data_IF_281569645957
#
_entry.id   IF_281569645957
#
_cell.length_a   1.000
_cell.length_b   1.000
_cell.length_c   1.000
_cell.angle_alpha   90.00
_cell.angle_beta   90.00
_cell.angle_gamma   90.00
#
_symmetry.space_group_name_H-M   'P 1'
#
loop_
_entity.id
_entity.type
_entity.pdbx_description
1 polymer ?
#
# COMPACT_ATOMS: atom_id res chain seq x y z
N UNK A 1 3.31 -19.31 -53.00
CA UNK A 1 3.88 -17.86 -52.99
C UNK A 1 4.76 -18.06 -51.77
N UNK A 2 6.53 -17.62 -51.82
CA UNK A 2 7.58 -17.16 -51.34
C UNK A 2 6.55 -16.08 -50.59
N UNK A 3 7.35 -16.30 -49.54
CA UNK A 3 6.93 -15.25 -47.92
C UNK A 3 7.94 -15.15 -46.72
N UNK A 4 8.58 -14.12 -46.82
CA UNK A 4 9.74 -13.60 -45.81
C UNK A 4 9.27 -13.95 -44.37
N UNK A 5 9.60 -14.52 -43.16
CA UNK A 5 9.23 -14.43 -41.45
C UNK A 5 10.48 -13.39 -41.20
N UNK A 6 10.01 -12.66 -40.03
CA UNK A 6 11.15 -12.22 -39.18
C UNK A 6 10.51 -12.29 -37.87
N UNK A 7 10.86 -12.87 -36.82
CA UNK A 7 10.05 -13.02 -35.50
C UNK A 7 11.30 -12.21 -34.37
N UNK A 8 10.67 -11.77 -33.26
CA UNK A 8 11.13 -11.30 -32.33
C UNK A 8 12.10 -12.04 -31.37
N UNK A 9 13.27 -11.50 -30.44
CA UNK A 9 14.10 -12.48 -29.69
C UNK A 9 13.35 -13.15 -28.84
N UNK A 10 12.34 -12.20 -28.47
CA UNK A 10 10.99 -13.11 -27.12
C UNK A 10 10.25 -14.13 -27.47
N UNK A 11 10.65 -14.28 -29.11
CA UNK A 11 9.40 -15.78 -29.92
C UNK A 11 10.54 -16.55 -30.44
N UNK A 12 10.15 -17.66 -29.44
CA UNK A 12 10.93 -19.49 -30.29
C UNK A 12 9.75 -19.30 -31.12
N UNK A 13 10.78 -19.82 -32.03
CA UNK A 13 9.69 -20.02 -33.61
C UNK A 13 10.29 -21.61 -33.81
N UNK A 14 9.06 -22.38 -34.40
CA UNK A 14 9.49 -23.83 -34.84
C UNK A 14 8.79 -23.41 -35.88
N UNK A 15 9.93 -23.71 -37.42
CA UNK A 15 8.84 -24.07 -38.64
C UNK A 15 8.91 -24.94 -39.57
N UNK A 16 7.70 -25.75 -39.41
CA UNK A 16 7.37 -26.99 -40.21
C UNK A 16 7.40 -26.76 -41.49
N UNK A 17 8.02 -27.80 -42.25
CA UNK A 17 7.63 -27.95 -43.44
C UNK A 17 7.17 -29.88 -44.35
N UNK A 18 6.16 -29.49 -44.49
CA UNK A 18 5.55 -31.11 -44.47
C UNK A 18 5.65 -31.74 -43.34
N UNK A 19 5.19 -31.30 -42.06
CA UNK A 19 5.00 -31.90 -40.83
C UNK A 19 6.31 -32.11 -40.08
N UNK A 20 7.49 -31.56 -40.99
CA UNK A 20 8.82 -32.22 -40.65
C UNK A 20 9.22 -30.66 -39.83
N UNK A 21 9.99 -30.53 -38.71
CA UNK A 21 10.74 -29.10 -38.06
C UNK A 21 12.04 -29.12 -38.59
N UNK A 22 11.72 -28.11 -39.95
CA UNK A 22 13.13 -27.96 -40.40
C UNK A 22 13.89 -26.56 -39.61
N UNK A 23 13.52 -26.12 -38.83
CA UNK A 23 14.17 -24.90 -38.02
C UNK A 23 13.61 -24.76 -36.62
N UNK A 24 14.08 -24.12 -35.79
CA UNK A 24 13.68 -23.95 -34.65
C UNK A 24 14.97 -23.08 -34.00
N UNK A 25 14.19 -21.95 -33.32
CA UNK A 25 15.50 -21.00 -32.32
C UNK A 25 14.40 -19.71 -32.35
N UNK A 26 15.05 -19.48 -31.38
CA UNK A 26 14.57 -17.44 -30.89
C UNK A 26 14.93 -16.22 -31.92
N UNK A 27 14.09 -15.67 -32.65
CA UNK A 27 14.47 -14.78 -33.13
C UNK A 27 14.86 -14.65 -34.29
N UNK A 28 14.15 -16.01 -35.07
CA UNK A 28 14.73 -16.29 -36.70
C UNK A 28 13.82 -15.55 -37.80
N UNK A 29 14.55 -15.21 -38.48
CA UNK A 29 14.59 -14.46 -39.83
C UNK A 29 14.59 -15.39 -41.10
N UNK A 30 13.45 -15.74 -41.70
CA UNK A 30 13.61 -16.57 -43.23
C UNK A 30 12.30 -16.49 -44.10
N UNK A 31 13.23 -17.21 -45.46
CA UNK A 31 11.96 -17.16 -46.20
C UNK A 31 11.33 -18.52 -46.33
N UNK A 32 10.06 -18.64 -46.62
CA UNK A 32 9.72 -19.92 -46.91
C UNK A 32 8.31 -19.58 -47.93
N UNK A 33 7.86 -20.91 -48.00
CA UNK A 33 7.13 -21.83 -49.07
C UNK A 33 5.76 -21.91 -48.21
N UNK A 34 4.61 -21.00 -48.61
CA UNK A 34 3.43 -20.91 -48.07
C UNK A 34 2.47 -21.81 -48.11
N UNK A 35 2.61 -22.70 -49.23
CA UNK A 35 1.70 -23.99 -49.13
C UNK A 35 2.09 -25.37 -48.49
N UNK A 36 3.39 -25.88 -47.93
CA UNK A 36 4.08 -26.64 -47.42
C UNK A 36 4.67 -26.21 -46.07
N UNK A 37 4.29 -24.28 -45.40
CA UNK A 37 4.99 -24.52 -44.39
C UNK A 37 3.76 -24.02 -43.34
N UNK A 38 4.17 -24.65 -42.61
CA UNK A 38 3.67 -24.10 -40.48
C UNK A 38 4.25 -23.36 -39.70
N UNK A 39 4.04 -22.11 -39.46
CA UNK A 39 5.16 -21.51 -38.46
C UNK A 39 4.41 -21.65 -37.56
N UNK A 40 4.67 -21.75 -36.27
CA UNK A 40 4.53 -21.93 -34.59
C UNK A 40 5.56 -20.86 -33.98
N UNK A 41 5.15 -19.90 -33.58
CA UNK A 41 5.93 -18.82 -32.89
C UNK A 41 5.36 -19.03 -31.25
N UNK A 42 6.33 -19.11 -30.27
CA UNK A 42 5.71 -19.32 -29.02
C UNK A 42 6.32 -18.05 -28.10
N UNK A 43 5.82 -17.64 -27.93
CA UNK A 43 6.41 -16.10 -26.83
C UNK A 43 6.56 -16.81 -25.46
N UNK A 44 8.12 -16.57 -25.74
CA UNK A 44 9.54 -17.15 -24.15
C UNK A 44 9.70 -16.07 -23.31
N UNK A 45 9.20 -14.65 -23.64
CA UNK A 45 8.68 -13.52 -22.31
C UNK A 45 8.43 -14.00 -21.24
N UNK A 46 8.29 -13.10 -20.13
CA UNK A 46 7.81 -13.36 -18.79
C UNK A 46 6.74 -12.47 -18.71
N UNK A 47 5.38 -12.67 -19.23
CA UNK A 47 4.07 -11.76 -18.92
C UNK A 47 3.89 -12.00 -17.68
N UNK A 48 3.12 -10.70 -17.00
CA UNK A 48 2.24 -10.67 -15.88
C UNK A 48 0.94 -10.87 -15.91
N UNK A 49 0.23 -12.25 -15.33
CA UNK A 49 -0.85 -12.49 -15.25
C UNK A 49 -1.57 -11.95 -13.97
N UNK A 50 -2.50 -10.88 -14.33
CA UNK A 50 -3.29 -10.27 -12.78
C UNK A 50 -4.49 -11.06 -12.92
N UNK A 51 -4.88 -11.62 -11.66
CA UNK A 51 -6.18 -12.24 -11.83
C UNK A 51 -6.89 -11.70 -10.24
N UNK A 52 -8.08 -11.68 -10.19
CA UNK A 52 -9.11 -11.43 -8.87
C UNK A 52 -9.74 -12.25 -8.96
N UNK A 53 -9.69 -13.15 -7.43
CA UNK A 53 -11.02 -14.54 -6.73
C UNK A 53 -10.94 -14.08 -5.95
N UNK A 54 -12.45 -14.80 -5.83
CA UNK A 54 -13.72 -14.34 -4.68
C UNK A 54 -13.98 -15.73 -4.44
N UNK A 55 -13.42 -16.04 -3.19
CA UNK A 55 -13.50 -16.97 -2.69
C UNK A 55 -13.94 -17.49 -1.37
N UNK A 56 -14.64 -18.69 -0.78
CA UNK A 56 -15.04 -18.37 0.69
C UNK A 56 -14.68 -18.77 1.72
N UNK A 57 -14.45 -18.72 2.67
CA UNK A 57 -13.48 -18.90 4.01
C UNK A 57 -14.49 -19.85 4.48
N UNK A 58 -13.70 -20.72 5.97
CA UNK A 58 -14.22 -21.52 6.87
C UNK A 58 -16.03 -20.64 7.22
N UNK A 59 -15.73 -19.06 7.75
CA UNK A 59 -16.85 -19.19 8.30
C UNK A 59 -17.87 -18.55 7.03
N UNK A 60 -18.02 -19.12 5.74
CA UNK A 60 -18.72 -18.87 4.77
C UNK A 60 -18.91 -17.48 4.46
N UNK A 61 -17.62 -16.96 4.79
CA UNK A 61 -17.53 -14.92 4.26
C UNK A 61 -17.20 -15.04 2.78
N UNK A 62 -17.12 -14.45 1.97
CA UNK A 62 -16.52 -14.02 0.56
C UNK A 62 -15.10 -13.10 1.17
N UNK A 63 -14.06 -13.44 0.30
CA UNK A 63 -12.69 -12.78 0.56
C UNK A 63 -12.68 -12.96 -0.85
N UNK A 64 -12.10 -11.17 -1.23
CA UNK A 64 -11.34 -10.87 -2.76
C UNK A 64 -10.00 -10.90 -2.69
N UNK A 65 -9.68 -11.97 -3.17
CA UNK A 65 -8.46 -12.05 -3.48
C UNK A 65 -7.20 -11.27 -4.81
N UNK A 66 -6.76 -10.61 -4.45
CA UNK A 66 -5.82 -9.90 -5.73
C UNK A 66 -4.79 -10.25 -6.20
N UNK A 67 -4.03 -10.29 -7.55
CA UNK A 67 -2.69 -10.45 -7.56
C UNK A 67 -2.27 -11.05 -8.62
N UNK A 68 -1.22 -11.33 -8.95
CA UNK A 68 -0.61 -11.60 -10.14
C UNK A 68 0.86 -12.84 -10.10
N UNK A 69 0.90 -13.16 -11.63
CA UNK A 69 1.26 -14.83 -11.59
C UNK A 69 2.42 -14.03 -12.92
N UNK A 70 3.70 -14.13 -12.21
CA UNK A 70 4.73 -13.89 -13.60
C UNK A 70 5.21 -15.25 -13.78
N UNK A 71 5.09 -15.74 -15.16
CA UNK A 71 5.57 -16.94 -15.63
C UNK A 71 6.49 -16.69 -16.90
N UNK A 72 7.15 -17.98 -17.53
CA UNK A 72 7.22 -18.17 -18.58
C UNK A 72 7.14 -19.71 -18.91
N UNK A 73 7.03 -19.38 -20.11
CA UNK A 73 7.21 -20.71 -21.03
C UNK A 73 9.17 -21.25 -20.92
N UNK A 74 9.04 -22.38 -20.77
CA UNK A 74 10.53 -22.84 -20.67
C UNK A 74 10.83 -24.34 -21.33
N UNK A 75 9.43 -24.82 -21.55
CA UNK A 75 9.83 -25.74 -22.99
C UNK A 75 8.70 -25.67 -24.28
N UNK A 76 9.37 -24.62 -25.26
CA UNK A 76 8.35 -24.11 -26.30
C UNK A 76 7.52 -25.14 -27.04
N UNK A 77 8.58 -26.50 -27.15
CA UNK A 77 8.32 -27.60 -28.02
C UNK A 77 6.53 -28.15 -27.27
N UNK A 78 6.37 -28.95 -26.09
CA UNK A 78 5.50 -29.09 -25.54
C UNK A 78 4.46 -28.13 -25.66
N UNK A 79 4.59 -26.80 -25.22
CA UNK A 79 2.97 -26.05 -25.28
C UNK A 79 2.90 -25.77 -26.88
N UNK A 80 3.84 -26.03 -27.90
CA UNK A 80 3.59 -25.99 -29.49
C UNK A 80 2.62 -27.24 -30.12
N UNK A 81 2.68 -28.65 -28.95
CA UNK A 81 2.20 -29.93 -29.22
C UNK A 81 0.68 -29.84 -28.66
N UNK A 82 0.86 -28.89 -27.63
CA UNK A 82 -0.59 -29.28 -26.77
C UNK A 82 -1.55 -27.74 -27.40
N UNK A 83 -0.77 -26.54 -28.02
CA UNK A 83 -1.87 -25.62 -28.11
C UNK A 83 -1.56 -25.16 -29.60
N UNK A 84 -2.76 -24.65 -30.43
CA UNK A 84 -1.99 -24.45 -32.19
C UNK A 84 -1.88 -23.36 -31.75
N UNK A 85 -0.43 -22.39 -31.89
CA UNK A 85 -0.34 -21.34 -31.59
C UNK A 85 0.61 -21.02 -33.18
N UNK A 86 -0.06 -21.30 -34.30
CA UNK A 86 0.13 -21.17 -35.48
C UNK A 86 -0.45 -19.76 -36.25
N UNK A 87 1.12 -19.23 -36.81
CA UNK A 87 1.13 -17.67 -37.41
C UNK A 87 0.81 -17.48 -38.59
N UNK A 88 -0.43 -16.87 -38.83
CA UNK A 88 -0.23 -16.58 -40.24
C UNK A 88 0.96 -15.87 -41.11
N UNK A 89 0.91 -15.38 -42.57
CA UNK A 89 1.35 -14.68 -43.11
C UNK A 89 1.78 -12.85 -42.36
N UNK A 90 0.64 -12.57 -41.86
CA UNK A 90 0.79 -11.44 -41.07
C UNK A 90 1.42 -11.04 -39.53
N UNK A 91 1.79 -12.32 -39.26
CA UNK A 91 2.73 -12.33 -38.00
C UNK A 91 1.40 -12.73 -36.94
N UNK A 92 0.30 -12.39 -37.45
CA UNK A 92 -1.22 -12.84 -35.72
C UNK A 92 -1.46 -14.39 -35.70
N UNK A 93 -1.36 -14.58 -34.33
CA UNK A 93 -1.77 -15.93 -34.61
C UNK A 93 -3.65 -16.28 -34.85
N UNK A 94 -3.40 -17.35 -35.57
CA UNK A 94 -5.03 -18.07 -36.80
C UNK A 94 -5.90 -18.59 -35.75
N UNK A 95 -5.20 -18.37 -34.55
CA UNK A 95 -6.26 -18.91 -32.93
C UNK A 95 -5.70 -18.36 -31.44
N UNK A 96 -6.81 -18.05 -31.34
CA UNK A 96 -6.56 -17.41 -29.64
C UNK A 96 -6.19 -18.77 -28.75
N UNK A 97 -5.66 -19.68 -29.23
CA UNK A 97 -5.12 -20.42 -28.44
C UNK A 97 -3.97 -20.44 -26.91
N UNK A 98 -3.27 -18.75 -27.84
CA UNK A 98 -2.43 -18.34 -26.68
C UNK A 98 -3.17 -17.88 -25.23
N UNK A 99 -4.13 -17.40 -25.53
CA UNK A 99 -5.22 -16.89 -24.67
C UNK A 99 -5.31 -17.86 -23.65
N UNK A 100 -5.43 -18.99 -23.75
CA UNK A 100 -6.09 -20.38 -22.93
C UNK A 100 -4.96 -20.48 -21.98
N UNK A 101 -3.55 -20.50 -22.00
CA UNK A 101 -2.48 -20.30 -20.99
C UNK A 101 -2.69 -19.83 -20.01
N UNK A 102 -3.31 -18.52 -20.28
CA UNK A 102 -3.28 -18.03 -19.18
C UNK A 102 -4.49 -18.00 -18.14
N UNK A 103 -5.43 -18.31 -19.19
CA UNK A 103 -6.52 -19.39 -18.14
C UNK A 103 -6.42 -20.33 -17.36
N UNK A 104 -5.77 -21.10 -17.94
CA UNK A 104 -5.26 -22.17 -17.37
C UNK A 104 -4.46 -22.06 -16.12
N UNK A 105 -3.47 -21.39 -16.22
CA UNK A 105 -2.92 -20.71 -14.87
C UNK A 105 -3.71 -20.26 -13.63
N UNK A 106 -4.68 -19.13 -14.29
CA UNK A 106 -5.52 -18.58 -13.68
C UNK A 106 -6.35 -19.61 -12.66
N UNK A 107 -6.68 -21.04 -13.40
CA UNK A 107 -7.84 -22.08 -13.04
C UNK A 107 -7.09 -22.67 -11.99
N UNK A 108 -5.86 -23.26 -12.31
CA UNK A 108 -4.92 -23.86 -10.96
C UNK A 108 -4.51 -23.02 -9.89
N UNK A 109 -4.07 -21.41 -10.40
CA UNK A 109 -3.83 -20.68 -9.23
C UNK A 109 -5.55 -20.49 -8.36
N UNK A 110 -6.33 -20.60 -9.04
CA UNK A 110 -7.47 -20.80 -8.50
C UNK A 110 -7.72 -21.67 -7.28
N UNK A 111 -8.20 -23.08 -8.11
CA UNK A 111 -8.03 -23.54 -7.08
C UNK A 111 -6.87 -24.52 -6.05
N UNK A 112 -5.73 -23.74 -6.06
CA UNK A 112 -4.38 -24.29 -5.16
C UNK A 112 -5.39 -23.01 -4.16
N UNK A 113 -5.71 -21.87 -4.58
CA UNK A 113 -6.43 -20.41 -3.67
C UNK A 113 -7.46 -20.74 -2.73
N UNK A 114 -8.48 -22.16 -3.20
CA UNK A 114 -9.86 -22.08 -2.82
C UNK A 114 -9.57 -22.98 -1.51
N UNK A 115 -8.62 -23.91 -2.05
CA UNK A 115 -8.41 -25.26 -1.20
C UNK A 115 -7.90 -24.86 0.24
N UNK A 116 -6.97 -23.78 -0.24
CA UNK A 116 -6.41 -23.31 1.51
C UNK A 116 -7.04 -22.31 2.07
N UNK A 117 -7.74 -21.34 0.92
CA UNK A 117 -8.54 -20.03 1.59
C UNK A 117 -9.91 -21.27 2.76
N UNK A 118 -10.77 -22.01 2.12
CA UNK A 118 -11.74 -22.86 2.58
C UNK A 118 -11.11 -23.08 3.98
N UNK A 119 -10.02 -23.49 4.15
CA UNK A 119 -8.97 -23.63 5.70
C UNK A 119 -8.87 -22.71 6.87
N UNK A 120 -9.15 -21.34 6.47
CA UNK A 120 -9.14 -19.76 7.21
C UNK A 120 -10.02 -19.87 7.32
N UNK A 121 -10.22 -19.27 8.36
CA UNK A 121 -10.99 -17.78 9.10
C UNK A 121 -11.12 -16.80 8.28
N UNK A 122 -11.96 -15.78 8.04
CA UNK A 122 -11.91 -14.52 7.73
C UNK A 122 -10.81 -13.69 7.99
N UNK A 123 -10.60 -13.30 10.04
CA UNK A 123 -9.48 -13.09 10.08
C UNK A 123 -8.19 -13.32 9.81
N UNK A 124 -8.42 -14.52 9.57
CA UNK A 124 -6.56 -15.32 9.49
C UNK A 124 -6.71 -15.08 7.98
N UNK A 125 -7.42 -15.01 6.77
CA UNK A 125 -7.39 -15.01 5.39
C UNK A 125 -6.86 -13.37 5.29
N UNK A 126 -7.30 -12.59 6.01
CA UNK A 126 -7.11 -11.41 5.26
C UNK A 126 -5.64 -10.93 5.76
N UNK A 127 -4.73 -11.58 7.17
CA UNK A 127 -3.51 -11.42 7.34
C UNK A 127 -2.65 -12.39 6.27
N UNK A 128 -2.85 -13.17 5.66
CA UNK A 128 -2.28 -14.21 5.52
C UNK A 128 -1.51 -14.33 4.10
N UNK A 129 -1.70 -13.43 3.29
CA UNK A 129 -1.48 -12.42 2.04
C UNK A 129 -0.34 -13.47 1.37
N UNK A 130 1.22 -13.61 2.17
CA UNK A 130 2.06 -14.14 1.86
C UNK A 130 1.82 -15.82 1.84
N UNK A 131 1.10 -16.53 2.82
CA UNK A 131 1.22 -17.76 3.07
C UNK A 131 -0.06 -18.20 1.57
N UNK A 132 -0.76 -17.32 1.28
CA UNK A 132 -1.66 -17.48 0.31
C UNK A 132 -1.10 -17.34 -1.05
N UNK A 133 0.18 -16.21 -1.43
CA UNK A 133 1.10 -16.40 -2.19
C UNK A 133 1.93 -17.80 -2.48
N UNK A 134 2.55 -17.93 -0.85
CA UNK A 134 3.28 -19.06 -1.52
C UNK A 134 2.34 -20.40 -1.86
N UNK A 135 1.61 -20.53 -0.94
CA UNK A 135 0.51 -21.50 -1.41
C UNK A 135 0.17 -21.67 -3.12
N UNK A 136 -0.02 -20.84 -3.16
CA UNK A 136 -0.34 -20.96 -5.26
C UNK A 136 0.81 -21.16 -5.88
N UNK A 137 1.67 -20.58 -5.51
CA UNK A 137 3.24 -21.04 -5.78
C UNK A 137 3.86 -22.00 -5.96
N UNK A 138 3.64 -22.84 -5.26
CA UNK A 138 3.58 -24.80 -4.48
C UNK A 138 2.60 -25.04 -5.51
N UNK A 139 1.74 -24.88 -5.72
CA UNK A 139 0.48 -25.54 -6.32
C UNK A 139 0.46 -25.57 -7.94
N UNK A 140 0.75 -24.46 -8.52
CA UNK A 140 0.87 -24.34 -9.61
C UNK A 140 2.75 -25.25 -9.97
N UNK A 141 3.38 -24.78 -9.52
CA UNK A 141 5.02 -25.41 -9.40
C UNK A 141 4.65 -27.19 -9.05
N UNK A 142 3.66 -27.68 -8.79
CA UNK A 142 3.58 -29.13 -8.16
C UNK A 142 2.61 -29.50 -9.41
N UNK A 143 1.67 -28.77 -10.50
CA UNK A 143 0.61 -28.78 -10.76
C UNK A 143 0.98 -29.72 -11.97
N UNK A 144 0.49 -31.29 -12.51
CA UNK A 144 0.71 -31.79 -13.71
C UNK A 144 0.40 -30.85 -14.76
N UNK A 145 -0.64 -29.99 -14.95
CA UNK A 145 -1.25 -29.40 -15.84
C UNK A 145 -0.11 -28.40 -16.21
N UNK A 146 0.43 -27.96 -15.44
CA UNK A 146 1.43 -26.48 -15.75
C UNK A 146 2.74 -26.90 -16.46
N UNK A 147 3.19 -28.20 -15.42
CA UNK A 147 4.43 -29.08 -16.39
C UNK A 147 4.21 -29.96 -17.28
N UNK A 148 2.87 -30.13 -17.58
CA UNK A 148 2.99 -31.01 -19.31
C UNK A 148 2.72 -29.48 -20.19
N UNK A 149 2.26 -28.36 -19.69
CA UNK A 149 2.24 -27.24 -20.56
C UNK A 149 4.02 -26.70 -20.56
N UNK A 150 4.72 -27.12 -20.43
CA UNK A 150 6.16 -26.82 -20.26
C UNK A 150 6.29 -25.16 -19.27
N UNK A 151 5.52 -25.06 -18.56
CA UNK A 151 5.42 -23.66 -17.99
C UNK A 151 5.70 -23.78 -16.57
N UNK A 152 6.63 -22.64 -16.39
CA UNK A 152 7.44 -21.91 -15.15
C UNK A 152 7.01 -21.11 -14.83
N UNK A 153 6.14 -21.40 -13.50
CA UNK A 153 5.80 -19.60 -12.33
C UNK A 153 7.20 -19.50 -11.76
N UNK A 154 7.13 -18.05 -12.21
CA UNK A 154 8.53 -17.46 -11.91
C UNK A 154 8.27 -17.11 -10.78
N UNK A 155 6.98 -16.09 -10.62
CA UNK A 155 6.92 -15.26 -9.01
C UNK A 155 5.09 -15.72 -9.00
N UNK A 156 4.75 -15.67 -7.42
CA UNK A 156 3.13 -15.12 -7.48
C UNK A 156 3.40 -13.83 -6.52
N UNK A 157 2.48 -12.88 -6.53
CA UNK A 157 2.34 -11.85 -5.49
C UNK A 157 1.03 -11.51 -5.14
N UNK A 158 0.43 -11.77 -4.18
CA UNK A 158 -0.79 -11.01 -3.54
C UNK A 158 -1.01 -10.07 -3.18
N UNK A 159 -1.36 -8.92 -4.12
CA UNK A 159 -1.04 -7.29 -3.78
C UNK A 159 -2.62 -7.19 -2.98
N UNK A 160 -3.58 -7.46 -2.72
CA UNK A 160 -4.67 -7.41 -1.32
C UNK A 160 -5.23 -8.86 -1.11
N UNK A 161 -5.65 -8.87 0.02
CA UNK A 161 -6.81 -9.73 0.24
C UNK A 161 -7.60 -8.63 1.53
N UNK A 162 -9.37 -8.62 0.76
CA UNK A 162 -10.48 -7.83 1.18
C UNK A 162 -11.40 -8.78 1.35
N UNK A 163 -12.36 -8.40 2.68
CA UNK A 163 -13.63 -8.80 2.60
C UNK A 163 -14.40 -7.86 1.70
N UNK A 164 -15.63 -8.33 2.07
CA UNK A 164 -16.75 -7.61 1.56
C UNK A 164 -16.84 -6.34 2.28
N UNK A 165 -17.19 -5.19 1.78
CA UNK A 165 -17.49 -4.14 2.69
C UNK A 165 -18.40 -4.12 3.89
N UNK A 166 -19.06 -4.86 3.86
CA UNK A 166 -20.39 -4.96 5.38
C UNK A 166 -19.23 -6.07 6.19
N UNK A 167 -18.71 -6.74 5.73
CA UNK A 167 -17.71 -7.72 6.43
C UNK A 167 -16.72 -6.60 7.37
N UNK A 168 -16.14 -5.83 6.25
CA UNK A 168 -14.78 -4.90 6.76
C UNK A 168 -15.38 -3.94 7.73
N UNK A 169 -16.42 -3.83 7.18
CA UNK A 169 -17.22 -2.35 8.31
C UNK A 169 -17.36 -3.03 9.96
N UNK A 170 -17.94 -4.49 9.87
CA UNK A 170 -18.23 -5.02 11.27
C UNK A 170 -16.88 -5.08 11.68
N UNK A 171 -15.88 -5.73 11.15
CA UNK A 171 -14.74 -5.93 11.58
C UNK A 171 -13.68 -5.24 12.19
N UNK A 172 -14.13 -3.45 11.54
CA UNK A 172 -13.74 -1.97 11.82
C UNK A 172 -14.45 -2.01 13.41
N UNK A 173 -15.89 -2.28 13.19
CA UNK A 173 -16.31 -1.85 14.62
C UNK A 173 -16.15 -2.43 15.69
N UNK A 174 -16.06 -3.73 15.44
CA UNK A 174 -15.36 -4.78 16.39
C UNK A 174 -14.06 -4.19 16.70
N UNK A 175 -13.22 -4.09 16.01
CA UNK A 175 -11.61 -3.88 16.97
C UNK A 175 -11.70 -2.72 17.08
N UNK A 176 -12.86 -1.48 17.20
CA UNK A 176 -12.88 -0.26 17.85
C UNK A 176 -13.69 -0.84 18.91
N UNK A 177 -14.48 -1.24 19.23
CA UNK A 177 -15.33 -1.68 20.63
C UNK A 177 -14.22 -2.39 21.14
N UNK A 178 -13.30 -3.45 20.56
CA UNK A 178 -12.56 -4.18 21.28
C UNK A 178 -11.65 -2.90 21.95
N UNK A 179 -11.08 -2.04 21.48
CA UNK A 179 -10.32 -1.01 21.71
C UNK A 179 -10.78 -0.17 22.56
N UNK A 180 -11.90 0.27 22.55
CA UNK A 180 -12.77 1.35 23.49
C UNK A 180 -13.05 0.40 24.97
N UNK A 181 -13.66 -1.02 25.09
CA UNK A 181 -13.48 -1.63 25.86
C UNK A 181 -12.48 -1.83 27.11
N UNK A 182 -11.34 -1.99 26.10
CA UNK A 182 -9.69 -1.97 26.77
C UNK A 182 -9.57 -0.82 27.28
N UNK A 183 -9.70 0.67 26.78
CA UNK A 183 -9.35 1.76 27.59
C UNK A 183 -10.62 1.91 28.39
N UNK A 184 -11.77 1.64 28.20
CA UNK A 184 -12.21 1.52 29.73
C UNK A 184 -11.88 1.03 30.87
N UNK A 185 -12.02 -0.50 30.47
CA UNK A 185 -11.31 -1.67 31.62
C UNK A 185 -9.81 -0.47 32.17
N UNK A 186 -8.92 0.20 31.75
CA UNK A 186 -7.82 0.77 32.50
C UNK A 186 -8.54 1.83 32.96
N UNK A 187 -9.28 2.86 32.60
CA UNK A 187 -10.20 3.55 33.14
C UNK A 187 -10.79 3.30 34.82
N UNK A 188 -11.46 2.26 34.32
CA UNK A 188 -11.88 1.60 35.35
C UNK A 188 -10.72 1.08 36.64
N UNK A 189 -9.58 0.70 36.22
CA UNK A 189 -8.87 0.06 37.13
C UNK A 189 -7.79 1.14 37.93
N UNK A 190 -7.91 1.69 37.08
CA UNK A 190 -7.18 2.77 38.03
C UNK A 190 -8.35 3.62 39.20
N UNK A 191 -9.92 4.13 38.28
CA UNK A 191 -10.91 4.41 39.36
C UNK A 191 -10.54 3.13 40.99
N UNK A 192 -10.70 2.54 40.49
CA UNK A 192 -10.76 1.25 41.89
C UNK A 192 -9.37 1.46 42.53
N UNK A 193 -8.00 1.35 41.69
CA UNK A 193 -6.73 1.58 42.51
C UNK A 193 -7.17 2.93 43.25
N UNK A 194 -7.45 4.18 42.77
CA UNK A 194 -7.71 5.38 43.37
C UNK A 194 -8.62 5.58 44.58
N UNK A 195 -9.58 4.80 44.48
CA UNK A 195 -10.88 4.60 45.37
C UNK A 195 -10.09 3.32 46.55
N UNK A 196 -9.13 2.09 46.08
CA UNK A 196 -8.25 1.38 47.12
C UNK A 196 -7.65 2.06 47.78
N UNK A 197 -6.72 3.17 47.31
CA UNK A 197 -5.35 3.82 47.84
C UNK A 197 -6.56 5.13 48.78
N UNK A 198 -7.36 5.52 48.43
CA UNK A 198 -8.07 6.56 49.01
C UNK A 198 -8.73 5.81 50.01
N UNK A 199 -9.56 4.79 50.13
CA UNK A 199 -9.70 3.76 51.35
C UNK A 199 -8.57 3.43 52.30
N UNK A 200 -7.36 3.14 51.93
CA UNK A 200 -5.97 2.90 52.46
C UNK A 200 -6.26 4.01 53.59
N UNK A 201 -6.06 5.49 52.93
CA UNK A 201 -5.53 6.43 52.84
C UNK A 201 -6.79 6.95 53.93
N UNK A 202 -7.96 6.70 53.77
CA UNK A 202 -9.17 6.52 55.40
C UNK A 202 -8.79 5.91 56.36
N UNK A 203 -8.34 4.80 56.03
CA UNK A 203 -8.22 3.61 57.33
C UNK A 203 -6.94 4.03 57.85
N UNK A 204 -6.11 4.80 57.43
CA UNK A 204 -4.77 4.98 58.02
C UNK A 204 -5.17 6.23 58.51
N UNK A 205 -5.78 7.40 58.20
CA UNK A 205 -6.54 8.45 58.47
C UNK A 205 -7.14 8.17 60.40
N UNK A 206 -8.23 7.24 60.45
CA UNK A 206 -9.04 7.05 61.18
C UNK A 206 -8.23 6.36 62.36
N UNK A 207 -7.07 5.16 61.30
CA UNK A 207 -6.30 4.77 62.76
C UNK A 207 -5.12 5.30 63.06
N UNK A 208 -4.89 6.72 62.87
CA UNK A 208 -4.13 7.29 63.33
C UNK A 208 -4.83 8.18 64.42
N UNK A 209 -6.06 8.77 63.84
CA UNK A 209 -6.86 9.68 64.74
C UNK A 209 -7.23 8.86 65.91
N UNK A 210 -7.51 7.66 65.85
CA UNK A 210 -7.61 6.56 66.94
C UNK A 210 -5.94 6.81 67.97
N UNK A 211 -5.07 6.89 67.29
CA UNK A 211 -3.87 6.53 68.08
C UNK A 211 -3.31 7.97 68.32
N UNK A 212 -4.27 9.38 68.20
CA UNK A 212 -3.91 10.48 68.41
C UNK A 212 -4.71 10.85 69.56
N UNK A 213 -6.41 10.24 69.22
CA UNK A 213 -7.14 9.85 70.81
C UNK A 213 -6.24 9.27 72.06
N UNK A 214 -5.68 8.29 71.62
CA UNK A 214 -5.14 7.23 72.50
C UNK A 214 -3.41 8.39 73.09
N UNK A 215 -3.19 9.35 72.57
CA UNK A 215 -1.63 10.04 72.35
C UNK A 215 -2.77 11.42 73.11
N UNK A 216 -3.62 12.18 72.89
CA UNK A 216 -3.90 13.11 73.39
C UNK A 216 -3.38 13.25 74.59
N UNK A 217 -2.23 12.69 75.24
CA UNK A 217 -1.51 13.29 76.59
C UNK A 217 -0.28 13.62 76.07
N UNK A 218 0.31 13.37 74.69
CA UNK A 218 1.37 13.68 74.49
C UNK A 218 1.40 14.50 73.11
N UNK A 219 0.75 15.83 73.59
CA UNK A 219 -0.39 16.43 72.60
C UNK A 219 0.53 17.27 71.79
N UNK A 220 1.30 18.15 72.17
CA UNK A 220 1.82 19.58 72.02
C UNK A 220 2.75 18.96 70.91
N UNK A 221 3.83 18.15 70.86
CA UNK A 221 5.08 17.38 69.92
C UNK A 221 4.21 16.97 68.44
N UNK A 222 3.28 16.18 68.57
CA UNK A 222 2.35 15.47 68.20
C UNK A 222 1.83 16.45 66.59
N UNK A 223 1.19 17.87 67.75
CA UNK A 223 0.61 18.45 66.12
C UNK A 223 1.86 19.06 65.45
N UNK A 224 3.01 19.47 65.65
CA UNK A 224 3.73 19.89 64.53
C UNK A 224 4.20 18.79 63.33
N UNK A 225 4.24 17.68 64.37
CA UNK A 225 4.70 16.62 63.39
C UNK A 225 3.21 16.06 62.31
N UNK A 226 2.13 16.37 62.93
CA UNK A 226 1.09 16.24 61.77
C UNK A 226 0.43 17.07 60.97
N UNK A 227 0.97 18.51 61.23
CA UNK A 227 0.96 19.40 60.41
C UNK A 227 1.61 19.16 59.08
N UNK A 228 3.16 19.09 59.16
CA UNK A 228 4.38 18.57 58.49
C UNK A 228 3.75 17.85 57.73
N UNK A 229 2.92 16.63 57.93
CA UNK A 229 2.78 15.17 57.52
C UNK A 229 1.48 15.30 56.54
N UNK A 230 0.66 16.23 56.90
CA UNK A 230 -0.30 16.75 55.96
C UNK A 230 -0.29 17.54 55.34
N UNK A 231 0.82 18.71 55.11
CA UNK A 231 1.58 19.36 54.45
C UNK A 231 2.38 18.57 52.72
N UNK A 232 3.26 17.29 53.41
CA UNK A 232 3.83 16.58 52.65
C UNK A 232 3.09 15.91 51.75
N UNK A 233 1.63 15.35 52.34
CA UNK A 233 0.24 14.34 51.91
C UNK A 233 -0.52 14.96 50.59
N UNK A 234 -0.73 16.53 50.82
CA UNK A 234 -0.72 17.55 49.92
C UNK A 234 -0.02 17.76 48.37
N UNK A 235 0.98 18.13 48.97
CA UNK A 235 2.41 18.10 48.18
C UNK A 235 1.80 16.27 47.01
N UNK A 236 2.71 15.68 47.74
CA UNK A 236 2.20 13.90 47.08
C UNK A 236 0.82 13.84 46.32
N UNK A 237 -0.07 14.44 46.57
CA UNK A 237 -1.76 14.43 45.91
C UNK A 237 -1.20 15.30 44.88
N UNK A 238 -0.70 16.28 44.74
CA UNK A 238 -0.21 17.42 43.99
C UNK A 238 0.57 16.95 43.10
N UNK A 239 1.49 16.40 43.45
CA UNK A 239 2.67 15.73 42.16
C UNK A 239 1.59 14.55 41.69
N UNK A 240 0.95 14.17 42.13
CA UNK A 240 0.48 12.79 41.63
C UNK A 240 -0.89 13.07 40.48
N UNK A 241 -1.89 13.96 41.07
CA UNK A 241 -2.77 14.83 40.25
C UNK A 241 -2.01 15.40 38.80
N UNK A 242 -0.52 15.82 38.81
CA UNK A 242 0.37 16.30 37.86
C UNK A 242 1.00 15.38 36.94
N UNK A 243 0.84 13.87 37.88
CA UNK A 243 2.03 13.05 36.93
C UNK A 243 0.68 12.27 36.39
N UNK A 244 -0.66 12.10 36.57
CA UNK A 244 -2.30 11.63 36.15
C UNK A 244 -2.24 12.84 34.72
N UNK A 245 -2.24 14.11 35.22
CA UNK A 245 -2.47 15.26 33.96
C UNK A 245 -1.46 14.86 32.79
N UNK A 246 -0.22 14.56 33.24
CA UNK A 246 0.96 14.29 31.71
C UNK A 246 0.65 13.02 31.33
N UNK A 247 0.16 12.17 32.20
CA UNK A 247 0.04 10.62 31.32
C UNK A 247 -1.09 10.79 30.53
N UNK A 248 -2.26 11.63 30.92
CA UNK A 248 -3.26 12.18 30.42
C UNK A 248 -2.80 12.90 28.77
N UNK A 249 -1.68 13.87 29.29
CA UNK A 249 -1.56 15.10 27.90
C UNK A 249 -0.52 14.21 26.95
N UNK A 250 0.17 13.11 27.88
CA UNK A 250 1.07 12.53 26.81
C UNK A 250 0.30 11.57 25.91
N UNK A 251 -0.52 10.69 26.47
CA UNK A 251 -1.90 9.94 25.87
C UNK A 251 -2.47 10.66 24.37
N UNK A 252 -2.83 11.62 24.76
CA UNK A 252 -3.45 13.00 24.35
C UNK A 252 -2.42 13.22 22.46
N UNK A 253 -0.91 13.17 23.84
CA UNK A 253 -0.04 13.88 22.13
C UNK A 253 0.31 12.48 21.25
N UNK A 254 0.25 11.08 21.58
CA UNK A 254 0.47 10.12 20.79
C UNK A 254 -0.82 9.69 20.23
N UNK A 255 -2.17 10.40 20.73
CA UNK A 255 -3.10 10.20 19.76
C UNK A 255 -3.01 11.13 18.53
N UNK A 256 -2.76 12.49 18.54
CA UNK A 256 -2.06 13.38 18.10
C UNK A 256 -1.40 12.91 17.10
N UNK A 257 -0.26 12.28 17.34
CA UNK A 257 0.92 11.86 16.76
C UNK A 257 0.72 10.95 15.66
N UNK A 258 -0.37 9.62 16.13
CA UNK A 258 -1.11 8.94 15.15
C UNK A 258 -1.61 9.00 14.03
N UNK A 259 -2.58 10.57 14.60
CA UNK A 259 -3.42 11.02 13.32
C UNK A 259 -2.57 11.86 12.40
N UNK A 260 -1.72 12.81 12.99
CA UNK A 260 -0.78 12.97 11.95
C UNK A 260 0.15 12.60 11.41
N UNK A 261 0.77 11.10 11.47
CA UNK A 261 1.22 9.81 10.65
C UNK A 261 0.48 9.37 9.49
N UNK A 262 -1.00 9.41 10.28
CA UNK A 262 -2.23 8.78 9.33
C UNK A 262 -2.06 9.93 7.95
N UNK A 263 -1.92 10.99 8.18
CA UNK A 263 -2.22 12.28 7.09
C UNK A 263 -1.04 12.59 6.98
N UNK A 264 0.12 12.52 6.89
CA UNK A 264 1.24 11.95 6.63
C UNK A 264 1.02 10.90 5.76
N UNK A 265 1.25 10.09 6.03
CA UNK A 265 1.29 8.91 5.35
C UNK A 265 -0.31 9.21 4.01
N UNK A 266 -1.01 9.59 4.49
CA UNK A 266 -2.10 10.04 3.27
C UNK A 266 -1.60 11.56 2.45
N UNK A 267 -0.79 12.13 2.75
CA UNK A 267 -0.15 13.37 1.86
C UNK A 267 0.81 12.82 1.59
N UNK A 268 1.66 11.79 1.80
CA UNK A 268 2.91 11.07 1.20
C UNK A 268 2.17 9.49 -0.14
N UNK A 269 1.48 9.79 -0.12
CA UNK A 269 0.97 9.00 -1.21
C UNK A 269 0.04 9.69 -2.05
N UNK A 270 -0.60 11.17 -1.58
CA UNK A 270 -0.88 11.89 -2.58
C UNK A 270 0.05 12.75 -3.07
N UNK A 271 1.66 12.84 -2.51
CA UNK A 271 2.39 13.53 -2.68
C UNK A 271 3.41 12.70 -3.97
N UNK A 272 3.56 11.03 -3.75
CA UNK A 272 3.62 10.20 -4.65
C UNK A 272 2.67 10.49 -6.09
N UNK A 273 1.82 10.02 -5.71
CA UNK A 273 0.71 9.99 -7.28
C UNK A 273 0.84 11.58 -7.64
N UNK A 274 1.13 12.19 -7.19
CA UNK A 274 1.48 13.57 -7.88
C UNK A 274 2.99 13.91 -8.37
N UNK A 275 3.67 13.16 -7.86
CA UNK A 275 5.24 13.17 -8.24
C UNK A 275 4.85 11.93 -9.43
N UNK A 276 4.75 11.09 -9.31
CA UNK A 276 4.35 10.09 -10.55
C UNK A 276 3.72 10.66 -11.51
N UNK A 277 2.53 12.22 -11.58
CA UNK A 277 1.95 12.83 -12.40
C UNK A 277 2.91 13.48 -13.14
N UNK A 278 3.86 14.48 -12.06
CA UNK A 278 5.00 15.12 -12.32
C UNK A 278 5.75 14.71 -13.21
N UNK A 279 6.27 13.71 -12.77
CA UNK A 279 7.11 12.49 -13.88
C UNK A 279 6.99 12.04 -15.24
N UNK A 280 5.99 12.05 -15.28
CA UNK A 280 5.10 11.80 -16.68
C UNK A 280 4.95 13.14 -17.33
N UNK A 281 5.19 14.33 -16.71
CA UNK A 281 5.01 15.79 -17.20
C UNK A 281 6.16 16.31 -17.42
N UNK A 282 7.84 15.81 -16.38
CA UNK A 282 8.88 16.46 -16.68
C UNK A 282 9.63 16.01 -18.18
N UNK A 283 8.82 15.41 -18.85
CA UNK A 283 9.70 14.97 -20.21
C UNK A 283 9.27 16.04 -20.72
N UNK A 284 8.22 16.86 -20.85
CA UNK A 284 8.01 17.88 -21.58
C UNK A 284 8.66 19.05 -21.38
N UNK A 285 9.27 19.46 -22.35
CA UNK A 285 9.98 21.15 -21.98
C UNK A 285 9.08 22.19 -21.48
N UNK A 286 9.48 22.52 -20.65
CA UNK A 286 8.56 23.95 -20.38
C UNK A 286 7.77 24.98 -20.87
N UNK A 287 8.23 24.83 -22.12
CA UNK A 287 7.99 25.56 -23.88
C UNK A 287 6.69 25.16 -24.36
N UNK A 288 6.95 23.84 -23.90
CA UNK A 288 5.26 23.00 -24.77
C UNK A 288 4.01 23.08 -23.55
N UNK A 289 4.54 23.25 -22.14
CA UNK A 289 4.00 23.58 -21.46
C UNK A 289 2.96 24.63 -21.23
N UNK A 290 3.99 25.73 -21.74
CA UNK A 290 3.41 27.20 -21.79
C UNK A 290 2.69 27.23 -22.93
N UNK A 291 2.79 26.52 -24.23
CA UNK A 291 1.94 26.69 -25.57
C UNK A 291 0.93 26.07 -25.30
N UNK A 292 0.45 25.08 -24.20
CA UNK A 292 -0.50 24.11 -24.08
C UNK A 292 -1.16 24.47 -23.35
N UNK A 293 -0.80 25.61 -22.45
CA UNK A 293 -2.02 26.42 -21.57
C UNK A 293 -2.46 27.85 -22.33
N UNK A 294 -2.04 27.79 -23.36
CA UNK A 294 -3.33 28.55 -24.56
C UNK A 294 -3.67 30.50 -23.48
N UNK A 295 -2.52 30.55 -23.90
CA UNK A 295 -2.71 32.11 -23.86
C UNK A 295 -3.03 32.74 -23.28
N UNK A 296 -3.30 32.51 -22.14
CA UNK A 296 -3.85 32.88 -21.13
C UNK A 296 -3.22 33.48 -19.35
N UNK A 297 -1.58 33.42 -20.02
CA UNK A 297 -0.59 33.65 -18.56
C UNK A 297 -1.24 35.24 -18.25
N UNK A 298 -2.24 35.47 -17.95
CA UNK A 298 -2.27 36.85 -16.85
C UNK A 298 -1.01 37.82 -16.81
N UNK A 299 -0.56 38.53 -17.57
CA UNK A 299 1.11 39.57 -17.54
C UNK A 299 1.46 39.93 -16.18
N UNK A 300 -0.07 39.97 -15.20
CA UNK A 300 0.40 40.33 -13.81
C UNK A 300 0.97 38.94 -13.11
N UNK A 301 0.32 37.60 -13.24
CA UNK A 301 1.42 36.32 -12.58
C UNK A 301 2.98 36.62 -12.67
N UNK A 302 3.31 36.80 -14.10
CA UNK A 302 4.61 37.02 -14.94
C UNK A 302 5.53 37.60 -14.23
N UNK A 303 4.74 38.96 -13.45
CA UNK A 303 5.28 39.93 -13.32
C UNK A 303 5.39 39.88 -11.41
N UNK A 304 4.63 39.35 -11.17
CA UNK A 304 4.63 38.77 -9.68
C UNK A 304 5.89 38.08 -9.42
N UNK A 305 6.70 37.06 -10.42
CA UNK A 305 6.95 35.95 -9.84
C UNK A 305 8.72 36.35 -10.21
N UNK A 306 8.48 37.12 -11.21
CA UNK A 306 9.76 38.38 -11.46
C UNK A 306 10.46 38.56 -9.95
N UNK A 307 9.19 39.28 -9.22
CA UNK A 307 9.10 40.50 -8.25
C UNK A 307 9.78 39.32 -6.79
N UNK A 308 9.31 38.29 -7.03
CA UNK A 308 9.07 37.28 -6.04
C UNK A 308 10.61 36.52 -6.15
N UNK A 309 11.62 36.52 -7.37
CA UNK A 309 12.60 36.30 -7.47
C UNK A 309 13.98 36.94 -6.86
N UNK A 310 13.55 38.10 -7.25
CA UNK A 310 14.07 39.50 -6.99
C UNK A 310 14.15 39.78 -5.34
N UNK A 311 13.29 39.55 -4.64
CA UNK A 311 13.13 39.39 -3.09
C UNK A 311 13.73 37.69 -2.27
N UNK A 312 13.53 37.02 -3.04
CA UNK A 312 14.04 35.71 -2.56
C UNK A 312 15.75 36.07 -2.71
N UNK A 313 16.24 37.01 -3.54
CA UNK A 313 17.87 37.54 -3.98
C UNK A 313 17.97 38.70 -3.50
N UNK A 314 17.01 39.29 -2.51
CA UNK A 314 17.48 40.63 -2.23
C UNK A 314 18.23 41.25 -0.99
N UNK A 315 19.29 39.47 -0.35
CA UNK A 315 20.16 39.91 0.47
C UNK A 315 21.41 39.90 -0.48
N UNK A 316 21.43 40.17 -1.79
CA UNK A 316 22.69 40.37 -2.31
C UNK A 316 22.70 41.64 -3.30
N UNK A 317 21.51 42.54 -3.04
CA UNK A 317 21.24 43.74 -4.09
C UNK A 317 21.22 44.61 -2.70
N UNK A 318 22.41 45.52 -2.22
CA UNK A 318 22.21 46.77 -1.35
C UNK A 318 21.38 47.73 -1.81
N UNK A 319 21.02 48.30 -2.62
CA UNK A 319 19.77 48.99 -2.84
C UNK A 319 19.13 48.93 -4.17
N UNK A 320 17.74 49.19 -4.10
CA UNK A 320 17.04 48.85 -5.28
C UNK A 320 16.51 49.95 -4.61
N UNK A 321 16.30 51.23 -5.88
CA UNK A 321 15.59 52.08 -6.03
C UNK A 321 14.58 51.95 -7.20
N UNK A 322 12.96 51.77 -6.59
CA UNK A 322 12.47 51.35 -7.70
C UNK A 322 11.35 52.63 -8.27
N UNK A 323 11.79 53.57 -9.00
CA UNK A 323 10.61 54.45 -9.01
C UNK A 323 9.28 54.29 -8.83
N UNK A 324 8.60 55.15 -8.29
CA UNK A 324 6.89 55.01 -8.25
C UNK A 324 6.46 55.08 -10.04
N UNK A 325 7.20 55.66 -10.72
CA UNK A 325 6.83 55.51 -12.24
C UNK A 325 6.95 54.25 -13.17
N UNK A 326 8.15 53.60 -12.64
CA UNK A 326 8.57 52.18 -13.34
C UNK A 326 7.41 51.16 -12.76
N UNK A 327 6.96 51.47 -11.97
CA UNK A 327 5.51 50.59 -11.42
C UNK A 327 4.43 50.67 -12.09
N UNK A 328 4.01 51.82 -12.34
CA UNK A 328 3.10 52.59 -12.99
C UNK A 328 2.87 51.95 -14.58
N UNK A 329 4.03 52.03 -15.03
CA UNK A 329 3.94 52.09 -16.54
C UNK A 329 4.06 50.32 -16.83
N UNK A 330 4.69 49.36 -15.79
CA UNK A 330 4.44 47.48 -15.42
C UNK A 330 3.25 47.46 -15.85
N UNK A 331 2.33 48.58 -14.96
CA UNK A 331 1.00 47.65 -14.31
C UNK A 331 -0.44 48.14 -15.13
N UNK A 332 0.22 49.22 -16.43
CA UNK A 332 -1.01 49.84 -17.10
C UNK A 332 -0.69 49.29 -18.52
N UNK A 333 0.51 48.68 -18.60
CA UNK A 333 0.63 47.40 -20.52
C UNK A 333 -0.09 46.43 -20.43
N UNK A 334 -1.17 46.16 -20.12
CA UNK A 334 -2.56 45.40 -20.44
C UNK A 334 -3.85 45.86 -19.92
N UNK A 335 -3.80 47.00 -20.93
CA UNK A 335 -5.75 46.86 -21.49
C UNK A 335 -5.48 47.51 -23.20
N UNK A 336 -5.08 47.06 -23.64
CA UNK A 336 -6.01 46.38 -25.65
C UNK A 336 -5.92 45.35 -25.55
#
# INVERSE_FOLDING_TARGET
MFSFARFRPTEHVIHYKNGVVKREGRGLSFFYWKPTSSIVAVPVSSPDLPFIFNEVTLDFQTVTIQGQITYRIFEPRRIAELLDLTVGSNGEYLKKDYEKIGQRLINEARAATSTFVAHLSLKEALRSADSIAKNVADGLTSSSSVQALGIQPLSVAVVAVSATPEMARALEAQAREGLQQEADLAVYARRDNAVTEERKIKESELNTEIAVEDKKRQIREAQMQVEIAVEEKKRQIREMQMQADISVEQQRRTLVDVKAENERKDADTRAYALEMMFKSISSVDWKTLLALSGGAADSKVVIAHAFRELAENAQKIGTLNISPDLLDTLLKTTST
#
